data_IF_399163578863
#
_entry.id   IF_399163578863
#
_cell.length_a   1.000
_cell.length_b   1.000
_cell.length_c   1.000
_cell.angle_alpha   90.00
_cell.angle_beta   90.00
_cell.angle_gamma   90.00
#
_symmetry.space_group_name_H-M   'P 1'
#
loop_
_entity.id
_entity.type
_entity.pdbx_description
1 polymer ?
#
# COMPACT_ATOMS: atom_id res chain seq x y z
N UNK A 1 20.40 9.93 -5.31
CA UNK A 1 20.35 11.33 -6.06
C UNK A 1 19.51 12.58 -4.98
N UNK A 2 18.36 12.44 -4.45
CA UNK A 2 17.82 13.48 -3.65
C UNK A 2 18.27 13.55 -1.93
N UNK A 3 18.55 12.44 -1.75
CA UNK A 3 18.91 12.49 -0.63
C UNK A 3 17.48 12.68 0.58
N UNK A 4 16.05 12.56 0.21
CA UNK A 4 15.11 12.79 0.96
C UNK A 4 15.01 10.79 1.61
N UNK A 5 14.51 10.89 2.64
CA UNK A 5 14.57 9.70 3.26
C UNK A 5 12.63 8.96 3.20
N UNK A 6 12.25 9.73 2.74
CA UNK A 6 10.48 9.84 2.63
C UNK A 6 9.55 10.23 1.69
N UNK A 7 8.82 10.10 1.36
CA UNK A 7 7.94 10.64 0.02
C UNK A 7 7.87 12.36 0.50
N UNK A 8 7.51 12.03 1.86
CA UNK A 8 7.00 14.00 2.34
C UNK A 8 8.04 14.81 2.81
N UNK A 9 9.25 13.87 2.55
CA UNK A 9 10.32 15.19 2.58
C UNK A 9 10.90 15.10 0.89
N UNK A 10 10.87 14.49 -0.22
CA UNK A 10 10.82 14.41 -1.19
C UNK A 10 9.42 15.51 -1.50
N UNK A 11 8.28 15.86 -1.24
CA UNK A 11 7.73 16.31 -1.48
C UNK A 11 7.79 18.07 -0.87
N UNK A 12 8.24 17.94 0.47
CA UNK A 12 8.45 19.47 0.71
C UNK A 12 10.17 20.22 0.20
N UNK A 13 11.03 19.11 -0.39
CA UNK A 13 12.15 19.59 -0.86
C UNK A 13 12.05 19.98 -2.24
N UNK A 14 11.42 19.73 -3.01
CA UNK A 14 10.85 19.70 -4.15
C UNK A 14 10.12 20.61 -4.35
N UNK A 15 9.15 21.61 -3.38
CA UNK A 15 8.10 22.31 -3.58
C UNK A 15 8.85 23.54 -2.46
N UNK A 16 9.46 23.23 -1.78
CA UNK A 16 10.02 24.40 -0.86
C UNK A 16 8.75 24.63 0.39
N UNK A 17 8.23 23.36 0.85
CA UNK A 17 7.02 23.69 1.68
C UNK A 17 7.32 22.60 2.96
N UNK A 18 7.76 23.61 3.67
CA UNK A 18 7.50 22.85 5.24
C UNK A 18 5.70 22.05 5.46
N UNK A 19 4.76 22.78 5.37
CA UNK A 19 3.65 22.62 4.86
C UNK A 19 3.00 21.98 4.37
N UNK A 20 3.33 21.43 2.82
CA UNK A 20 3.22 20.37 2.13
C UNK A 20 3.40 19.35 2.30
N UNK A 21 4.88 19.13 3.19
CA UNK A 21 5.69 18.08 4.08
C UNK A 21 4.83 17.89 5.16
N UNK A 22 4.67 18.49 5.56
CA UNK A 22 3.44 18.21 7.19
C UNK A 22 2.43 17.34 6.49
N UNK A 23 1.59 18.34 5.21
CA UNK A 23 0.27 17.20 4.72
C UNK A 23 0.45 16.04 4.31
N UNK A 24 1.65 16.10 3.36
CA UNK A 24 2.08 14.81 2.91
C UNK A 24 2.08 13.36 4.17
N UNK A 25 2.78 13.67 4.98
CA UNK A 25 3.24 13.00 6.21
C UNK A 25 1.60 12.44 7.02
N UNK A 26 0.94 13.66 6.96
CA UNK A 26 -0.47 13.23 7.77
C UNK A 26 -1.65 12.46 6.43
N UNK A 27 -1.39 12.46 5.35
CA UNK A 27 -2.20 11.65 4.10
C UNK A 27 -1.14 10.24 4.50
N UNK A 28 0.15 10.08 4.72
CA UNK A 28 0.68 9.02 4.47
C UNK A 28 -0.04 8.61 6.03
N UNK A 29 0.12 9.14 7.09
CA UNK A 29 -0.72 8.29 8.37
C UNK A 29 -1.91 7.93 8.27
N UNK A 30 -2.51 8.54 7.82
CA UNK A 30 -4.00 8.45 7.45
C UNK A 30 -4.48 6.86 6.40
N UNK A 31 -3.39 6.87 5.18
CA UNK A 31 -3.11 5.49 4.53
C UNK A 31 -2.72 4.49 5.28
N UNK A 32 -1.90 4.63 6.49
CA UNK A 32 -1.19 3.80 6.65
C UNK A 32 -2.23 3.27 7.80
N UNK A 33 -2.41 4.03 8.70
CA UNK A 33 -3.89 3.56 9.76
C UNK A 33 -4.92 2.80 8.85
N UNK A 34 -5.55 3.10 7.78
CA UNK A 34 -6.37 2.33 6.85
C UNK A 34 -6.21 1.20 6.19
N UNK A 35 -5.24 1.22 6.01
CA UNK A 35 -3.84 -0.24 5.55
C UNK A 35 -3.83 -1.03 6.48
N UNK A 36 -3.57 -0.73 7.91
CA UNK A 36 -3.29 -1.77 9.01
C UNK A 36 -4.44 -1.96 9.39
N UNK A 37 -6.16 -1.14 9.25
CA UNK A 37 -7.09 -1.59 9.59
C UNK A 37 -7.07 -3.43 8.62
N UNK A 38 -7.29 -2.81 7.93
CA UNK A 38 -7.57 -4.01 6.59
C UNK A 38 -6.34 -4.81 6.54
N UNK A 39 -5.33 -4.93 6.97
CA UNK A 39 -4.10 -6.13 7.32
C UNK A 39 -4.41 -6.86 8.70
N UNK A 40 -4.78 -6.02 10.16
CA UNK A 40 -5.25 -6.54 11.03
C UNK A 40 -6.45 -6.77 11.56
N UNK A 41 -7.56 -7.35 10.02
CA UNK A 41 -8.56 -7.71 9.55
C UNK A 41 -8.21 -9.36 9.21
N UNK A 42 -7.27 -9.07 8.13
CA UNK A 42 -6.61 -10.21 7.17
C UNK A 42 -5.94 -11.06 8.67
N UNK A 43 -5.05 -10.65 9.27
CA UNK A 43 -4.76 -11.77 10.12
C UNK A 43 -5.65 -12.39 11.23
N UNK A 44 -6.01 -11.75 11.59
CA UNK A 44 -7.66 -11.87 12.83
C UNK A 44 -8.47 -13.03 11.88
N UNK A 45 -8.68 -13.14 10.50
CA UNK A 45 -9.69 -14.22 9.94
C UNK A 45 -8.51 -15.49 10.17
N UNK A 46 -7.31 -14.93 9.70
CA UNK A 46 -5.89 -16.60 9.23
C UNK A 46 -5.82 -16.72 10.64
N UNK A 47 -5.73 -16.18 11.83
CA UNK A 47 -5.78 -17.09 13.63
C UNK A 47 -6.76 -17.27 13.60
N UNK A 48 -8.14 -16.77 13.58
CA UNK A 48 -9.37 -17.52 13.72
C UNK A 48 -9.30 -19.00 13.19
N UNK A 49 -8.96 -18.95 11.36
CA UNK A 49 -8.88 -20.48 11.11
C UNK A 49 -8.18 -21.28 11.28
N UNK A 50 -6.79 -21.18 11.94
CA UNK A 50 -5.79 -21.66 12.78
C UNK A 50 -5.94 -22.02 13.89
N UNK A 51 -6.57 -21.79 15.00
CA UNK A 51 -7.07 -21.90 16.76
C UNK A 51 -8.47 -22.48 16.82
N UNK A 52 -9.67 -21.71 15.56
CA UNK A 52 -10.64 -21.91 16.70
C UNK A 52 -11.32 -21.03 17.20
N UNK A 53 -10.72 -19.82 17.23
CA UNK A 53 -10.84 -18.86 18.46
C UNK A 53 -11.89 -17.98 17.92
N UNK A 54 -12.91 -17.42 18.80
CA UNK A 54 -13.76 -16.35 18.38
C UNK A 54 -12.76 -14.87 17.68
N UNK A 55 -13.58 -14.42 16.34
CA UNK A 55 -13.20 -12.99 15.92
C UNK A 55 -12.58 -12.05 16.89
N UNK A 56 -13.28 -11.75 18.12
CA UNK A 56 -12.93 -10.96 18.33
C UNK A 56 -11.38 -10.82 19.39
N UNK A 57 -11.05 -12.32 20.17
CA UNK A 57 -9.90 -12.98 20.32
C UNK A 57 -8.70 -12.56 19.31
N UNK A 58 -9.52 -13.53 18.44
CA UNK A 58 -8.06 -13.47 17.14
C UNK A 58 -7.73 -12.18 16.52
N UNK A 59 -8.63 -11.50 16.68
CA UNK A 59 -8.23 -9.96 15.92
C UNK A 59 -7.30 -9.28 17.17
N UNK A 60 -7.51 -8.96 18.34
CA UNK A 60 -6.67 -8.38 19.54
C UNK A 60 -5.45 -9.37 19.61
N UNK A 61 -5.43 -10.81 19.50
CA UNK A 61 -3.91 -11.48 19.29
C UNK A 61 -3.13 -11.38 18.09
N UNK A 62 -3.85 -11.43 16.79
CA UNK A 62 -3.24 -11.06 15.33
C UNK A 62 -2.25 -9.19 15.92
N UNK A 63 -3.34 -8.38 16.42
CA UNK A 63 -2.53 -7.04 16.96
C UNK A 63 -1.65 -7.32 17.68
N UNK A 64 -1.73 -7.81 18.73
CA UNK A 64 -0.62 -8.02 20.17
C UNK A 64 0.56 -8.04 19.11
N UNK A 65 0.53 -9.44 18.51
CA UNK A 65 1.31 -9.91 17.96
C UNK A 65 2.46 -8.97 17.15
N UNK A 66 1.93 -8.56 15.93
CA UNK A 66 2.68 -7.56 15.47
C UNK A 66 3.27 -6.07 15.54
N UNK A 67 2.06 -5.64 16.64
CA UNK A 67 2.42 -4.75 17.13
C UNK A 67 3.84 -4.01 18.18
N UNK A 68 4.16 -5.82 19.05
CA UNK A 68 5.21 -5.88 19.93
C UNK A 68 6.12 -6.10 19.17
N UNK A 69 6.44 -7.09 17.84
CA UNK A 69 7.20 -7.50 17.02
C UNK A 69 7.52 -6.33 16.37
N UNK A 70 7.09 -5.47 15.80
CA UNK A 70 7.74 -4.56 14.95
C UNK A 70 8.72 -3.65 16.12
N UNK A 71 8.02 -3.15 17.32
CA UNK A 71 8.38 -2.46 18.22
C UNK A 71 9.74 -2.65 18.51
N UNK A 72 10.14 -3.73 18.53
CA UNK A 72 11.40 -4.73 18.76
C UNK A 72 12.51 -4.82 17.46
N UNK A 73 12.04 -5.18 16.48
CA UNK A 73 12.84 -5.47 15.22
C UNK A 73 13.41 -4.30 14.51
N UNK A 74 12.78 -2.94 14.33
CA UNK A 74 13.84 -2.18 13.36
C UNK A 74 13.73 -2.94 11.55
N UNK A 75 14.30 -1.85 11.07
CA UNK A 75 13.83 -1.80 9.93
C UNK A 75 15.20 -3.17 9.25
N UNK A 76 16.20 -3.18 9.49
CA UNK A 76 17.30 -3.89 8.85
C UNK A 76 16.95 -5.77 9.61
N UNK A 77 15.93 -5.96 10.60
CA UNK A 77 15.53 -7.55 10.89
C UNK A 77 14.23 -7.35 10.02
N UNK A 78 13.13 -6.49 9.90
CA UNK A 78 12.24 -6.45 8.99
C UNK A 78 12.84 -7.12 7.62
N UNK A 79 13.65 -6.72 6.86
CA UNK A 79 14.29 -7.46 5.57
C UNK A 79 14.08 -8.86 5.58
N UNK A 80 15.51 -8.96 6.44
CA UNK A 80 15.62 -10.43 6.76
C UNK A 80 14.36 -11.60 7.27
N UNK A 81 13.40 -11.30 7.81
CA UNK A 81 12.18 -11.49 8.44
C UNK A 81 11.42 -11.43 6.81
N UNK A 82 11.01 -10.54 6.37
CA UNK A 82 10.10 -10.50 5.05
C UNK A 82 10.62 -11.54 3.81
N UNK A 83 12.38 -12.00 3.85
CA UNK A 83 13.23 -13.36 2.64
C UNK A 83 12.60 -14.27 3.21
N UNK A 84 12.64 -14.78 4.75
CA UNK A 84 11.96 -15.57 5.03
C UNK A 84 10.36 -16.46 5.02
N UNK A 85 9.70 -14.98 5.51
CA UNK A 85 7.95 -14.69 5.43
C UNK A 85 7.44 -15.29 3.59
N UNK A 86 8.24 -14.61 2.77
CA UNK A 86 7.99 -15.14 1.52
C UNK A 86 8.04 -16.07 1.25
N UNK A 87 9.41 -16.70 1.29
CA UNK A 87 9.82 -18.18 1.08
C UNK A 87 8.81 -19.10 1.24
N UNK A 88 8.09 -18.92 3.21
CA UNK A 88 7.43 -19.64 3.72
C UNK A 88 5.98 -19.59 2.98
N UNK A 89 5.86 -18.62 2.62
CA UNK A 89 4.17 -18.19 1.54
C UNK A 89 4.24 -19.06 0.46
N UNK A 90 5.01 -19.02 -0.13
CA UNK A 90 5.50 -19.30 -1.63
C UNK A 90 5.51 -21.19 -1.86
N UNK A 91 5.95 -21.42 -0.56
CA UNK A 91 6.27 -23.25 -0.54
C UNK A 91 4.75 -23.57 0.38
N UNK A 92 4.24 -22.66 0.78
CA UNK A 92 2.58 -23.14 1.29
C UNK A 92 1.84 -23.27 0.34
N UNK A 93 1.57 -21.82 -0.65
CA UNK A 93 0.48 -21.53 -1.51
C UNK A 93 1.08 -22.76 -2.63
N UNK A 94 2.29 -22.63 -2.99
CA UNK A 94 2.39 -23.70 -3.97
C UNK A 94 2.15 -25.52 -3.70
N UNK A 95 2.05 -25.40 -2.70
CA UNK A 95 1.80 -26.98 -2.50
C UNK A 95 -0.13 -26.77 -2.00
N UNK A 96 -0.80 -25.70 -1.89
CA UNK A 96 -2.32 -25.72 -1.76
C UNK A 96 -2.60 -26.11 -3.42
N UNK A 97 -1.75 -25.10 -4.63
CA UNK A 97 -1.90 -25.01 -6.27
C UNK A 97 -1.59 -26.55 -6.83
N UNK A 98 -0.89 -27.28 -6.13
CA UNK A 98 -0.21 -28.27 -6.41
C UNK A 98 -1.90 -29.53 -6.50
N UNK A 99 -2.24 -29.28 -5.20
CA UNK A 99 -3.57 -29.82 -4.64
C UNK A 99 -4.93 -29.64 -5.30
N UNK A 100 -5.26 -28.39 -5.27
CA UNK A 100 -5.84 -27.69 -6.59
C UNK A 100 -5.95 -27.83 -7.97
N UNK A 101 -4.94 -28.17 -8.33
CA UNK A 101 -4.52 -28.40 -9.93
C UNK A 101 -5.09 -29.91 -10.02
N UNK A 102 -4.49 -30.20 -9.28
CA UNK A 102 -5.28 -31.97 -9.40
C UNK A 102 -6.61 -32.52 -9.18
N UNK A 103 -6.95 -31.63 -8.38
CA UNK A 103 -8.68 -31.48 -8.05
C UNK A 103 -9.32 -31.23 -9.15
N UNK A 104 -9.22 -29.74 -9.83
CA UNK A 104 -9.62 -29.53 -10.49
C UNK A 104 -9.47 -29.89 -11.99
N UNK A 105 -8.32 -30.50 -12.25
CA UNK A 105 -8.28 -30.61 -13.48
C UNK A 105 -7.39 -29.63 -14.48
N UNK A 106 -6.73 -28.77 -13.80
CA UNK A 106 -5.75 -27.74 -13.89
C UNK A 106 -6.86 -26.40 -14.37
N UNK A 107 -6.25 -25.75 -15.04
CA UNK A 107 -6.88 -23.93 -15.36
C UNK A 107 -8.24 -23.91 -16.35
N UNK A 108 -8.54 -25.33 -16.70
CA UNK A 108 -9.76 -25.31 -17.60
C UNK A 108 -10.60 -25.95 -16.86
N UNK A 109 -10.42 -26.75 -15.99
CA UNK A 109 -11.47 -27.85 -15.34
C UNK A 109 -11.54 -26.50 -14.13
N UNK A 110 -10.88 -25.92 -13.44
CA UNK A 110 -10.96 -24.74 -12.56
C UNK A 110 -12.02 -23.70 -13.44
N UNK A 111 -11.63 -23.24 -14.70
CA UNK A 111 -12.27 -22.13 -14.88
C UNK A 111 -13.88 -23.22 -15.25
N UNK A 112 -14.00 -24.32 -16.06
CA UNK A 112 -15.42 -24.70 -16.09
C UNK A 112 -16.02 -25.15 -14.71
N UNK A 113 -15.54 -25.33 -13.84
CA UNK A 113 -16.28 -25.30 -12.22
C UNK A 113 -17.12 -23.78 -11.75
N UNK A 114 -15.50 -23.16 -12.26
CA UNK A 114 -15.99 -21.64 -11.39
C UNK A 114 -17.18 -21.16 -12.06
N UNK A 115 -17.62 -21.02 -13.13
CA UNK A 115 -18.32 -20.91 -14.19
C UNK A 115 -19.47 -21.23 -13.80
N UNK A 116 -19.88 -22.95 -13.46
CA UNK A 116 -20.77 -23.59 -13.48
C UNK A 116 -21.43 -22.82 -12.14
N UNK A 117 -20.36 -22.70 -11.22
CA UNK A 117 -21.10 -21.80 -10.11
C UNK A 117 -21.14 -20.93 -9.53
N UNK A 118 -20.73 -20.15 -11.04
CA UNK A 118 -20.99 -18.52 -11.12
C UNK A 118 -20.65 -18.00 -12.22
N UNK A 119 -21.48 -18.38 -13.31
CA UNK A 119 -21.96 -17.64 -14.61
C UNK A 119 -20.95 -16.63 -14.69
N UNK A 120 -20.31 -16.37 -15.49
CA UNK A 120 -19.05 -15.14 -16.11
C UNK A 120 -18.26 -14.71 -15.28
N UNK A 121 -17.44 -15.87 -14.31
CA UNK A 121 -16.44 -15.79 -13.49
C UNK A 121 -15.29 -15.57 -14.45
N UNK A 122 -15.02 -15.75 -15.84
CA UNK A 122 -13.95 -16.17 -16.87
C UNK A 122 -14.13 -14.90 -17.66
N UNK A 123 -15.56 -14.03 -17.29
CA UNK A 123 -15.52 -13.14 -18.41
C UNK A 123 -14.70 -11.61 -18.04
N UNK A 124 -14.76 -10.95 -19.32
CA UNK A 124 -14.05 -9.80 -18.68
C UNK A 124 -14.57 -8.58 -17.66
N UNK A 125 -16.30 -9.01 -18.13
CA UNK A 125 -16.76 -8.03 -16.63
C UNK A 125 -17.12 -8.82 -15.25
N UNK A 126 -16.70 -10.01 -15.26
CA UNK A 126 -17.02 -11.00 -14.41
C UNK A 126 -18.25 -11.30 -13.63
N UNK A 127 -18.67 -11.20 -12.63
CA UNK A 127 -19.98 -11.80 -12.17
C UNK A 127 -20.54 -10.20 -11.86
N UNK A 128 -21.00 -9.51 -12.93
CA UNK A 128 -21.63 -8.56 -12.58
C UNK A 128 -20.96 -6.72 -12.77
N UNK A 129 -19.67 -6.88 -12.76
CA UNK A 129 -19.12 -5.51 -12.74
C UNK A 129 -19.51 -4.65 -13.85
N UNK A 130 -20.03 -3.85 -13.91
CA UNK A 130 -20.07 -2.80 -14.84
C UNK A 130 -18.51 -2.16 -15.32
N UNK A 131 -18.51 -1.69 -16.50
CA UNK A 131 -17.39 -1.36 -17.25
C UNK A 131 -17.21 -0.02 -16.85
N UNK A 132 -17.59 0.45 -16.31
CA UNK A 132 -17.57 1.92 -16.09
C UNK A 132 -16.62 1.80 -14.44
N UNK A 133 -16.60 0.67 -13.51
CA UNK A 133 -16.45 0.42 -11.99
C UNK A 133 -15.40 -0.73 -12.62
N UNK A 134 -15.28 -1.76 -13.18
CA UNK A 134 -13.81 -2.17 -13.72
C UNK A 134 -12.83 -1.15 -13.76
N UNK A 135 -13.07 -0.25 -14.76
CA UNK A 135 -11.64 0.70 -15.25
C UNK A 135 -11.46 1.31 -13.69
N UNK A 136 -12.54 2.12 -13.70
CA UNK A 136 -11.88 3.00 -12.38
C UNK A 136 -11.58 2.02 -11.47
N UNK A 137 -11.52 0.67 -11.40
CA UNK A 137 -11.04 -0.20 -10.35
C UNK A 137 -9.59 -0.19 -10.84
N UNK A 138 -9.46 -0.53 -11.95
CA UNK A 138 -8.09 -0.53 -12.54
C UNK A 138 -6.99 0.45 -12.39
N UNK A 139 -7.43 1.62 -12.36
CA UNK A 139 -6.69 2.52 -12.33
C UNK A 139 -6.09 2.73 -10.68
N UNK A 140 -6.97 2.25 -9.92
CA UNK A 140 -6.64 2.54 -8.45
C UNK A 140 -5.25 1.62 -8.23
N UNK A 141 -5.12 0.35 -8.92
CA UNK A 141 -4.29 -0.36 -8.97
C UNK A 141 -3.19 0.59 -9.60
N UNK A 142 -3.53 0.44 -10.98
CA UNK A 142 -2.39 1.04 -12.00
C UNK A 142 -1.26 2.81 -11.09
N UNK A 143 -2.13 3.48 -10.27
CA UNK A 143 -1.77 4.54 -9.62
C UNK A 143 -0.94 4.20 -8.25
N UNK A 144 -1.51 3.12 -7.84
CA UNK A 144 -0.73 2.18 -6.78
C UNK A 144 0.71 2.35 -6.81
N UNK A 145 1.21 1.30 -8.52
CA UNK A 145 2.73 1.30 -8.49
C UNK A 145 3.48 2.62 -8.50
N UNK A 146 3.14 3.54 -8.37
CA UNK A 146 4.42 4.78 -8.27
C UNK A 146 4.21 5.64 -7.05
N UNK A 147 2.75 5.52 -6.50
CA UNK A 147 2.47 6.28 -5.14
C UNK A 147 2.60 5.18 -3.91
N UNK A 148 2.74 4.06 -4.40
CA UNK A 148 3.07 3.35 -2.99
C UNK A 148 4.55 3.45 -2.40
N UNK A 149 4.56 4.22 -1.10
CA UNK A 149 5.47 4.65 0.00
C UNK A 149 6.31 3.59 0.04
N UNK A 150 5.55 2.43 0.74
CA UNK A 150 6.29 1.68 1.12
C UNK A 150 7.14 0.67 0.15
N UNK A 151 7.34 0.51 -1.28
CA UNK A 151 7.66 0.66 -1.95
C UNK A 151 9.17 1.55 -2.05
N UNK A 152 9.01 2.60 -2.54
CA UNK A 152 9.76 3.68 -2.73
C UNK A 152 10.96 3.67 -1.63
N UNK A 153 10.38 3.92 -0.11
CA UNK A 153 11.86 3.49 1.14
C UNK A 153 12.39 2.42 0.57
N UNK A 154 11.67 1.08 0.29
CA UNK A 154 12.87 -0.05 0.26
C UNK A 154 13.58 0.28 -1.05
N UNK A 155 13.31 0.88 -1.73
CA UNK A 155 14.35 1.04 -3.30
C UNK A 155 15.18 2.34 -2.77
N UNK A 156 15.19 2.95 -1.73
CA UNK A 156 16.22 4.04 -1.10
C UNK A 156 17.24 3.04 0.07
N UNK A 157 17.07 1.75 0.02
CA UNK A 157 18.06 1.24 0.92
C UNK A 157 18.80 0.55 0.11
N UNK A 158 18.52 -0.19 -1.31
CA UNK A 158 18.99 -0.70 -2.31
C UNK A 158 20.77 0.10 -2.57
N UNK A 159 21.51 -0.69 -2.76
CA UNK A 159 23.03 -0.99 -2.99
C UNK A 159 23.59 0.38 -3.83
N UNK A 160 22.82 0.35 -4.73
CA UNK A 160 23.02 1.42 -5.92
C UNK A 160 21.66 0.94 -7.41
N UNK A 161 21.90 1.92 -7.95
CA UNK A 161 20.91 2.67 -9.35
C UNK A 161 20.15 1.36 -9.71
N UNK A 162 21.35 -0.02 -10.16
CA UNK A 162 21.35 -1.07 -10.84
C UNK A 162 20.33 -2.21 -10.41
N UNK A 163 20.78 -2.48 -8.70
CA UNK A 163 20.06 -3.03 -8.24
C UNK A 163 18.77 -2.50 -8.06
N UNK A 164 18.74 -1.24 -7.32
CA UNK A 164 17.43 -0.63 -7.52
C UNK A 164 16.55 -0.88 -8.76
N UNK A 165 16.80 -1.01 -10.16
CA UNK A 165 16.15 -1.01 -11.31
C UNK A 165 15.97 -2.33 -11.20
N UNK A 166 16.67 -3.53 -11.11
CA UNK A 166 16.94 -4.78 -11.28
C UNK A 166 15.47 -5.49 -10.67
N UNK A 167 15.53 -4.93 -8.76
CA UNK A 167 14.69 -4.97 -8.00
C UNK A 167 13.27 -4.59 -8.99
N UNK A 168 12.78 -3.73 -9.72
CA UNK A 168 11.61 -3.48 -10.63
C UNK A 168 11.00 -4.51 -11.13
N UNK A 169 12.48 -5.28 -11.77
CA UNK A 169 11.84 -6.04 -13.38
C UNK A 169 11.54 -7.08 -12.70
N UNK A 170 12.43 -8.14 -11.44
CA UNK A 170 12.42 -9.37 -11.11
C UNK A 170 10.67 -9.01 -10.11
N UNK A 171 10.20 -7.91 -9.31
CA UNK A 171 9.08 -7.53 -9.11
C UNK A 171 7.74 -7.47 -9.82
N UNK A 172 7.90 -7.71 -11.06
CA UNK A 172 7.04 -7.25 -12.09
C UNK A 172 7.21 -8.66 -12.35
N UNK A 173 8.03 -9.23 -12.75
CA UNK A 173 7.79 -11.36 -12.61
C UNK A 173 7.02 -11.83 -11.69
N UNK A 174 7.43 -11.86 -10.72
CA UNK A 174 6.98 -12.34 -9.55
C UNK A 174 5.69 -11.78 -8.80
N UNK A 175 5.26 -10.68 -9.26
CA UNK A 175 3.96 -10.17 -8.86
C UNK A 175 3.14 -10.70 -10.12
N UNK A 176 3.16 -10.86 -11.29
CA UNK A 176 2.40 -11.58 -12.10
C UNK A 176 2.07 -12.93 -11.92
N UNK A 177 3.28 -13.63 -11.60
CA UNK A 177 2.98 -14.83 -11.36
C UNK A 177 1.61 -15.19 -9.73
N UNK A 178 2.36 -14.11 -8.95
CA UNK A 178 1.25 -14.19 -7.51
C UNK A 178 0.47 -14.46 -8.32
N UNK A 179 -0.10 -13.26 -8.61
CA UNK A 179 -1.74 -12.80 -8.83
C UNK A 179 -2.62 -13.01 -9.71
N UNK A 180 -1.37 -14.23 -10.55
CA UNK A 180 -2.05 -15.54 -11.47
C UNK A 180 -2.64 -16.60 -10.72
N UNK A 181 -1.58 -17.11 -9.81
CA UNK A 181 -1.64 -17.83 -8.66
C UNK A 181 -3.52 -17.48 -7.90
N UNK A 182 -3.17 -15.95 -7.55
CA UNK A 182 -4.65 -15.99 -6.45
C UNK A 182 -5.68 -16.22 -6.91
N UNK A 183 -5.97 -15.66 -8.49
CA UNK A 183 -7.01 -15.76 -9.22
C UNK A 183 -7.60 -17.35 -9.23
N UNK A 184 -6.54 -18.21 -9.68
CA UNK A 184 -7.02 -19.51 -9.73
C UNK A 184 -7.55 -20.00 -8.04
N UNK A 185 -7.00 -19.49 -6.75
CA UNK A 185 -7.64 -19.99 -5.62
C UNK A 185 -8.76 -19.26 -5.37
N UNK A 186 -9.28 -17.43 -5.70
CA UNK A 186 -10.60 -17.61 -6.27
C UNK A 186 -11.52 -17.89 -6.83
N UNK A 187 -11.19 -18.76 -8.16
CA UNK A 187 -12.04 -19.76 -8.61
C UNK A 187 -12.44 -21.05 -8.05
N UNK A 188 -11.09 -21.48 -7.88
CA UNK A 188 -11.33 -22.62 -7.03
C UNK A 188 -12.61 -22.82 -5.57
N UNK A 189 -12.26 -21.34 -4.79
CA UNK A 189 -12.74 -20.91 -3.60
C UNK A 189 -14.44 -20.71 -4.09
N UNK A 190 -14.86 -20.62 -5.38
CA UNK A 190 -15.74 -20.34 -5.97
C UNK A 190 -16.31 -21.60 -6.43
N UNK A 191 -15.75 -22.18 -6.69
CA UNK A 191 -16.09 -24.17 -6.94
C UNK A 191 -16.12 -24.81 -5.94
N UNK A 192 -15.88 -24.90 -4.91
CA UNK A 192 -15.13 -25.76 -4.19
C UNK A 192 -15.89 -25.32 -2.84
N UNK A 193 -15.79 -24.59 -1.87
CA UNK A 193 -16.11 -23.95 -0.50
C UNK A 193 -16.84 -22.64 -0.35
N UNK A 194 -17.34 -22.27 -1.30
CA UNK A 194 -18.15 -20.91 -1.23
C UNK A 194 -19.09 -21.13 -0.18
N UNK A 195 -19.81 -21.88 -0.35
CA UNK A 195 -20.93 -22.42 0.90
C UNK A 195 -20.56 -22.41 1.94
N UNK A 196 -19.49 -22.67 2.74
CA UNK A 196 -18.76 -22.46 3.68
C UNK A 196 -17.89 -21.09 3.85
N UNK A 197 -18.14 -20.14 3.20
CA UNK A 197 -17.72 -19.25 3.74
C UNK A 197 -18.92 -17.80 4.36
N UNK A 198 -18.34 -17.50 6.06
CA UNK A 198 -19.10 -16.06 5.79
C UNK A 198 -18.93 -15.15 5.08
N UNK A 199 -17.75 -14.93 5.03
CA UNK A 199 -17.50 -13.69 4.40
C UNK A 199 -16.43 -14.06 2.94
N UNK A 200 -16.19 -13.58 1.52
CA UNK A 200 -15.33 -13.74 0.79
C UNK A 200 -13.64 -13.43 1.33
N UNK A 201 -13.40 -12.74 2.33
CA UNK A 201 -12.02 -12.93 2.91
C UNK A 201 -12.02 -14.24 3.64
N UNK A 202 -12.61 -15.10 3.69
CA UNK A 202 -12.01 -16.50 4.41
C UNK A 202 -11.83 -17.25 3.08
N UNK A 203 -11.77 -17.20 1.62
CA UNK A 203 -11.67 -18.23 0.86
C UNK A 203 -10.31 -18.72 0.83
N UNK A 204 -8.99 -17.95 0.77
CA UNK A 204 -8.07 -18.69 1.23
C UNK A 204 -7.84 -19.50 2.27
N UNK A 205 -8.03 -18.76 3.08
CA UNK A 205 -8.12 -20.02 4.52
C UNK A 205 -8.88 -20.91 4.26
N UNK A 206 -9.87 -20.89 4.35
CA UNK A 206 -10.76 -22.22 4.31
C UNK A 206 -10.53 -23.37 3.16
N UNK A 207 -9.95 -22.66 1.83
CA UNK A 207 -9.82 -23.94 1.11
C UNK A 207 -8.32 -24.24 1.88
N UNK A 208 -7.13 -23.95 2.03
CA UNK A 208 -6.00 -24.27 3.21
C UNK A 208 -6.63 -25.35 4.17
N UNK A 209 -7.46 -24.79 5.00
CA UNK A 209 -8.00 -26.34 6.06
C UNK A 209 -8.35 -27.24 5.42
N UNK A 210 -9.70 -26.84 4.19
CA UNK A 210 -10.47 -27.72 3.46
C UNK A 210 -9.28 -28.58 3.17
N UNK A 211 -8.14 -28.75 2.00
CA UNK A 211 -7.59 -29.24 1.11
C UNK A 211 -6.33 -29.73 1.75
N UNK A 212 -5.80 -29.11 2.37
CA UNK A 212 -4.23 -29.06 2.83
C UNK A 212 -4.43 -30.24 4.32
N UNK A 213 -3.73 -31.27 4.55
CA UNK A 213 -2.97 -31.94 5.67
C UNK A 213 -2.86 -30.98 6.57
N UNK A 214 -2.77 -30.97 7.80
CA UNK A 214 -3.09 -30.83 9.33
C UNK A 214 -1.25 -29.48 9.79
N UNK A 215 -0.59 -30.51 8.63
CA UNK A 215 0.94 -29.85 8.94
C UNK A 215 0.67 -29.30 7.65
N UNK A 216 0.65 -28.91 6.61
CA UNK A 216 0.52 -28.23 5.78
C UNK A 216 -0.38 -27.47 5.65
N UNK A 217 -1.80 -27.32 6.29
CA UNK A 217 -2.37 -26.36 6.50
C UNK A 217 -1.59 -25.53 7.67
N UNK A 218 -1.21 -25.69 8.86
CA UNK A 218 -0.72 -25.11 9.66
C UNK A 218 0.32 -24.04 9.10
N UNK A 219 1.60 -24.67 8.12
CA UNK A 219 2.18 -24.24 7.71
C UNK A 219 2.12 -22.98 6.34
N UNK A 220 0.93 -23.17 5.80
CA UNK A 220 0.84 -22.17 4.86
C UNK A 220 -0.47 -21.08 5.28
N UNK A 221 -0.84 -21.33 6.17
CA UNK A 221 -1.86 -20.15 7.01
C UNK A 221 -0.59 -19.36 8.00
N UNK A 222 0.31 -20.19 8.51
CA UNK A 222 1.41 -19.25 9.20
C UNK A 222 1.93 -18.17 8.15
N UNK A 223 2.27 -18.94 7.03
CA UNK A 223 3.40 -18.14 5.87
C UNK A 223 2.07 -16.81 5.30
N UNK A 224 1.14 -17.00 5.57
CA UNK A 224 0.06 -16.17 4.94
C UNK A 224 -0.18 -15.12 6.14
N UNK A 225 -0.33 -15.52 7.01
CA UNK A 225 0.02 -14.66 8.20
C UNK A 225 1.39 -13.87 8.34
N UNK A 226 2.45 -14.46 8.08
CA UNK A 226 3.71 -13.62 8.01
C UNK A 226 4.18 -12.75 6.87
N UNK A 227 3.34 -12.42 5.24
CA UNK A 227 3.54 -11.95 4.54
C UNK A 227 2.68 -10.69 4.97
N UNK A 228 1.04 -10.86 5.70
CA UNK A 228 0.39 -9.61 6.22
C UNK A 228 1.91 -9.10 7.16
N UNK A 229 2.38 -9.86 8.25
CA UNK A 229 3.53 -9.09 9.56
C UNK A 229 4.80 -8.14 8.58
N UNK A 230 4.90 -8.63 7.42
CA UNK A 230 5.96 -7.46 6.68
C UNK A 230 4.82 -6.29 6.39
N UNK A 231 4.30 -6.64 5.99
CA UNK A 231 3.33 -5.79 5.41
C UNK A 231 3.04 -4.70 6.47
N UNK A 232 2.66 -5.44 7.92
CA UNK A 232 2.25 -4.41 9.12
C UNK A 232 3.43 -3.39 9.30
N UNK A 233 4.45 -4.23 9.23
CA UNK A 233 6.06 -3.94 9.88
C UNK A 233 6.37 -2.22 9.21
N UNK A 234 6.30 -2.81 7.96
CA UNK A 234 6.32 -1.56 6.87
C UNK A 234 5.26 -0.44 7.15
N UNK A 235 4.08 -0.47 7.17
CA UNK A 235 3.15 0.57 7.73
C UNK A 235 3.20 1.20 8.96
N UNK A 236 3.51 0.44 9.74
CA UNK A 236 3.94 0.88 11.21
C UNK A 236 5.42 1.97 11.16
N UNK A 237 6.12 1.35 10.62
CA UNK A 237 7.34 2.43 10.61
C UNK A 237 7.08 3.15 10.03
N UNK A 238 6.61 3.69 8.74
CA UNK A 238 6.49 5.03 8.06
C UNK A 238 4.91 5.56 8.52
N UNK A 239 4.40 5.08 9.49
CA UNK A 239 3.63 5.74 10.36
C UNK A 239 4.42 6.99 11.76
N UNK A 240 5.83 6.09 12.25
CA UNK A 240 6.51 6.34 13.11
C UNK A 240 7.62 7.78 12.50
N UNK A 241 8.38 7.14 11.08
CA UNK A 241 8.78 8.23 10.32
C UNK A 241 7.89 9.30 10.08
N UNK A 242 6.55 9.44 9.99
CA UNK A 242 5.72 10.70 9.58
C UNK A 242 5.16 11.27 10.22
N UNK A 243 4.81 10.60 11.61
CA UNK A 243 5.30 11.73 13.22
C UNK A 243 6.39 12.45 13.85
N UNK A 244 7.40 11.12 13.90
CA UNK A 244 8.85 11.81 14.26
C UNK A 244 9.72 12.74 13.56
N UNK A 245 10.04 12.16 12.15
CA UNK A 245 10.36 13.13 10.84
C UNK A 245 10.10 14.10 10.49
N UNK A 246 9.11 13.54 10.14
CA UNK A 246 8.33 14.24 8.58
C UNK A 246 7.90 15.54 9.43
N UNK A 247 6.29 15.55 10.16
CA UNK A 247 5.87 15.91 10.96
C UNK A 247 6.52 17.17 12.05
N UNK A 248 7.09 16.14 13.11
CA UNK A 248 8.15 17.13 14.30
C UNK A 248 9.09 17.68 13.83
N UNK A 249 9.88 17.29 13.63
CA UNK A 249 11.72 17.37 13.12
C UNK A 249 11.92 18.31 11.90
N UNK A 250 11.31 18.05 11.43
CA UNK A 250 11.36 18.71 9.39
C UNK A 250 10.40 19.72 9.15
N UNK A 251 9.43 19.05 9.54
CA UNK A 251 8.42 20.48 9.58
C UNK A 251 8.06 21.43 10.85
N UNK A 252 7.97 21.16 11.97
CA UNK A 252 8.10 22.01 13.68
C UNK A 252 9.00 22.67 13.80
N UNK A 253 10.28 21.87 14.56
CA UNK A 253 11.38 21.95 15.39
C UNK A 253 12.23 22.54 14.46
N UNK A 254 12.99 22.03 13.31
CA UNK A 254 14.10 22.36 12.81
C UNK A 254 14.25 23.71 11.59
N UNK A 255 12.45 24.40 11.57
CA UNK A 255 12.00 24.99 10.99
C UNK A 255 12.22 26.36 11.90
N UNK A 256 11.94 26.06 13.34
CA UNK A 256 11.46 26.82 14.37
C UNK A 256 13.24 26.85 15.08
N UNK A 257 14.60 26.19 14.31
CA UNK A 257 15.70 26.56 15.71
C UNK A 257 15.39 25.15 16.69
N UNK A 258 14.78 24.66 16.78
CA UNK A 258 14.52 23.74 17.81
C UNK A 258 15.30 22.42 17.66
N UNK A 259 16.50 22.60 18.22
CA UNK A 259 17.03 20.96 18.76
C UNK A 259 16.61 20.18 19.75
N UNK A 260 16.30 18.50 18.96
CA UNK A 260 15.62 17.55 20.20
C UNK A 260 16.74 16.60 19.50
N UNK A 261 17.03 15.62 20.37
CA UNK A 261 17.77 14.51 20.38
C UNK A 261 17.26 13.52 19.60
N UNK A 262 17.95 12.62 19.61
CA UNK A 262 17.95 11.33 18.66
C UNK A 262 16.85 10.39 19.41
N UNK A 263 17.30 10.58 20.85
CA UNK A 263 16.52 9.36 21.99
C UNK A 263 14.92 10.31 21.62
N UNK A 264 14.83 11.42 21.89
CA UNK A 264 13.45 11.99 21.40
C UNK A 264 12.64 11.55 20.04
N UNK A 265 13.13 11.50 19.20
CA UNK A 265 12.72 10.93 18.17
C UNK A 265 12.39 9.68 18.05
N UNK A 266 12.95 9.09 18.43
CA UNK A 266 13.09 7.39 18.61
C UNK A 266 11.96 6.75 19.37
N UNK A 267 11.50 7.78 21.07
CA UNK A 267 10.60 7.43 21.46
C UNK A 267 9.07 7.88 20.81
N UNK A 268 8.87 9.10 20.04
CA UNK A 268 8.24 9.96 19.90
C UNK A 268 7.72 8.40 18.40
N UNK A 269 8.74 7.74 18.00
CA UNK A 269 8.71 6.78 16.99
C UNK A 269 7.65 5.65 16.99
N UNK A 270 8.61 4.85 18.46
CA UNK A 270 7.93 4.05 19.11
C UNK A 270 6.67 4.12 19.82
N UNK A 271 6.19 5.40 20.87
CA UNK A 271 4.84 5.66 20.90
C UNK A 271 3.72 5.77 19.60
N UNK A 272 4.29 6.13 18.37
CA UNK A 272 3.56 6.32 17.56
C UNK A 272 2.92 4.99 16.91
N UNK A 273 3.84 3.97 16.80
CA UNK A 273 3.68 2.60 16.45
C UNK A 273 2.61 1.69 17.10
N UNK A 274 2.70 2.21 18.76
CA UNK A 274 1.66 1.48 19.43
C UNK A 274 0.07 2.33 19.39
N UNK A 275 0.21 3.60 19.32
CA UNK A 275 -0.94 4.33 18.74
C UNK A 275 -1.76 3.76 18.03
N UNK A 276 -0.73 4.12 16.95
CA UNK A 276 -1.56 3.56 15.70
C UNK A 276 -1.67 1.89 15.48
N UNK A 277 -1.07 1.29 15.75
CA UNK A 277 -1.57 -0.22 15.79
C UNK A 277 -2.78 -0.25 17.03
N UNK A 278 -3.32 0.64 17.96
CA UNK A 278 -4.38 0.63 18.83
C UNK A 278 -5.48 0.45 17.67
N UNK A 279 -5.30 1.82 17.44
CA UNK A 279 -6.34 2.30 16.12
C UNK A 279 -6.64 1.67 15.22
N UNK A 280 -5.53 0.64 14.53
CA UNK A 280 -6.09 -0.23 13.50
C UNK A 280 -6.76 -1.31 14.04
N UNK A 281 -6.41 -1.29 15.51
CA UNK A 281 -7.19 -3.18 16.07
C UNK A 281 -8.96 -2.49 16.34
N UNK A 282 -8.90 -0.70 17.25
CA UNK A 282 -10.23 -0.22 16.88
C UNK A 282 -11.19 -0.45 15.61
N UNK A 283 -10.56 0.05 14.90
CA UNK A 283 -10.83 0.50 13.12
C UNK A 283 -11.38 -0.98 12.79
N UNK A 284 -10.52 -1.90 12.82
CA UNK A 284 -10.88 -3.92 12.85
C UNK A 284 -12.22 -3.91 13.32
N UNK A 285 -12.81 -3.80 14.77
CA UNK A 285 -13.42 -4.18 14.61
C UNK A 285 -15.08 -3.29 14.50
N UNK A 286 -14.97 -2.13 14.03
CA UNK A 286 -16.20 -1.63 13.58
C UNK A 286 -16.29 -1.83 11.91
N UNK A 287 -15.23 -2.28 11.05
CA UNK A 287 -15.22 -2.21 9.67
C UNK A 287 -15.70 -3.34 9.44
N UNK A 288 -17.00 -3.82 8.78
CA UNK A 288 -17.92 -4.87 8.25
C UNK A 288 -16.89 -5.22 6.51
N UNK A 289 -16.65 -4.02 6.16
CA UNK A 289 -16.30 -4.02 4.91
C UNK A 289 -14.85 -5.17 4.16
N UNK A 290 -15.20 -5.53 3.28
CA UNK A 290 -13.84 -6.47 2.35
C UNK A 290 -12.95 -5.81 2.41
N UNK A 291 -11.48 -6.51 2.55
CA UNK A 291 -10.44 -6.48 2.88
C UNK A 291 -9.64 -5.46 1.74
N UNK A 292 -9.99 -5.91 0.56
CA UNK A 292 -9.79 -5.31 -0.43
C UNK A 292 -10.20 -4.31 -0.82
N UNK A 293 -11.50 -3.49 -0.55
CA UNK A 293 -11.82 -2.41 -0.46
C UNK A 293 -11.33 -1.86 0.33
N UNK A 294 -11.12 -2.00 1.95
CA UNK A 294 -10.21 -1.16 2.26
C UNK A 294 -8.87 -0.75 2.14
N UNK A 295 -8.21 -1.60 1.40
CA UNK A 295 -7.00 -1.62 0.73
C UNK A 295 -7.04 -0.19 -0.33
N UNK A 296 -8.10 -0.50 -1.09
CA UNK A 296 -8.29 0.23 -2.31
C UNK A 296 -8.59 1.79 -2.02
N UNK A 297 -9.20 1.97 -1.02
CA UNK A 297 -9.90 3.28 -0.82
C UNK A 297 -8.20 3.81 0.06
N UNK A 298 -7.64 2.81 0.83
CA UNK A 298 -5.85 3.69 1.50
C UNK A 298 -5.22 4.43 0.27
N UNK A 299 -4.64 2.94 -0.94
CA UNK A 299 -4.33 3.14 -2.26
C UNK A 299 -5.28 4.90 -2.91
N UNK A 300 -5.95 5.05 -2.93
CA UNK A 300 -6.90 5.54 -3.34
C UNK A 300 -6.43 7.18 -2.76
N UNK A 301 -6.78 7.17 -1.95
CA UNK A 301 -6.11 8.51 -1.02
C UNK A 301 -4.66 9.13 -1.29
N UNK A 302 -3.76 7.88 -1.32
CA UNK A 302 -2.67 8.63 -1.43
C UNK A 302 -2.40 8.73 -3.02
N UNK A 303 -3.01 7.92 -4.02
CA UNK A 303 -2.84 7.84 -4.95
C UNK A 303 -3.58 9.21 -5.71
N UNK A 304 -4.86 9.91 -5.06
CA UNK A 304 -5.18 11.06 -5.81
C UNK A 304 -4.25 12.28 -5.30
N UNK A 305 -3.72 11.93 -3.59
CA UNK A 305 -2.95 13.11 -3.18
C UNK A 305 -1.88 13.47 -4.08
N UNK A 306 -0.72 12.46 -3.97
CA UNK A 306 0.51 12.24 -4.87
C UNK A 306 1.09 12.12 -5.83
N UNK A 307 0.04 10.99 -6.82
CA UNK A 307 -0.12 10.87 -8.12
C UNK A 307 0.59 12.06 -8.92
N UNK A 308 0.34 13.18 -9.18
CA UNK A 308 0.89 14.21 -9.88
C UNK A 308 1.52 15.03 -9.71
N UNK A 309 1.53 15.69 -7.66
CA UNK A 309 2.70 16.21 -8.07
C UNK A 309 3.96 15.32 -7.68
N UNK A 310 4.34 14.27 -7.74
CA UNK A 310 5.23 13.22 -7.58
C UNK A 310 5.81 13.16 -9.40
N UNK A 311 5.10 12.85 -9.89
CA UNK A 311 4.93 12.48 -11.10
C UNK A 311 5.64 13.70 -12.05
N UNK A 312 4.76 14.72 -11.78
CA UNK A 312 5.23 16.21 -12.21
C UNK A 312 6.59 16.37 -11.64
N UNK A 313 6.63 16.71 -10.45
CA UNK A 313 7.69 16.53 -9.90
C UNK A 313 9.18 16.31 -10.56
N UNK A 314 9.06 15.08 -10.73
CA UNK A 314 9.91 14.47 -11.22
C UNK A 314 10.21 14.54 -12.91
N UNK A 315 9.42 14.93 -13.74
CA UNK A 315 9.30 14.83 -15.04
C UNK A 315 9.23 16.51 -15.80
N UNK A 316 8.55 17.36 -15.03
CA UNK A 316 8.19 18.26 -15.28
C UNK A 316 8.47 19.87 -14.58
N UNK A 317 9.30 20.71 -15.28
CA UNK A 317 9.79 21.77 -14.50
C UNK A 317 8.61 22.77 -14.27
N UNK A 318 7.42 23.23 -14.87
CA UNK A 318 6.41 24.02 -14.96
C UNK A 318 5.89 23.69 -13.12
N UNK A 319 5.93 22.67 -12.80
CA UNK A 319 5.20 22.36 -11.77
C UNK A 319 5.71 23.33 -10.45
N UNK A 320 4.91 24.03 -10.14
CA UNK A 320 4.84 25.37 -9.10
C UNK A 320 3.97 24.33 -7.54
N UNK A 321 5.01 24.81 -6.51
CA UNK A 321 4.93 24.55 -5.08
C UNK A 321 2.72 25.02 -5.00
N UNK A 322 2.73 25.89 -5.29
CA UNK A 322 0.83 26.29 -4.94
C UNK A 322 0.19 25.17 -5.49
N UNK A 323 0.69 24.82 -6.98
CA UNK A 323 -0.29 24.14 -7.84
C UNK A 323 0.00 22.30 -7.24
N UNK A 324 1.54 21.74 -7.14
CA UNK A 324 0.92 20.69 -6.26
C UNK A 324 0.52 20.33 -4.64
N UNK A 325 0.59 21.55 -4.17
CA UNK A 325 -0.06 21.38 -2.23
C UNK A 325 -1.57 21.31 -2.44
N UNK A 326 -1.83 22.23 -3.32
CA UNK A 326 -3.40 22.33 -3.79
C UNK A 326 -3.89 21.41 -4.70
N UNK A 327 -3.65 20.55 -5.62
CA UNK A 327 -3.50 19.40 -6.46
C UNK A 327 -3.94 18.36 -5.48
N UNK A 328 -2.56 18.05 -4.11
CA UNK A 328 -2.48 17.13 -3.13
C UNK A 328 -4.19 17.21 -2.06
N UNK A 329 -4.17 18.31 -1.93
CA UNK A 329 -5.66 18.83 -0.93
C UNK A 329 -6.81 18.61 -1.59
N UNK A 330 -6.83 18.98 -2.65
CA UNK A 330 -8.12 19.18 -3.55
C UNK A 330 -8.87 17.02 -4.07
N UNK A 331 -7.14 16.52 -4.03
CA UNK A 331 -7.51 15.01 -4.68
C UNK A 331 -7.75 14.07 -3.16
N UNK A 332 -7.37 14.77 -2.57
CA UNK A 332 -7.44 13.73 -1.07
C UNK A 332 -9.11 14.39 -0.51
N UNK A 333 -9.15 15.24 -0.29
CA UNK A 333 -10.34 15.53 0.09
C UNK A 333 -11.47 14.92 -0.66
N UNK A 334 -10.99 15.07 -2.14
CA UNK A 334 -12.45 14.78 -3.35
C UNK A 334 -12.55 13.38 -3.21
N UNK A 335 -11.25 12.61 -3.14
CA UNK A 335 -11.34 11.24 -3.01
C UNK A 335 -12.01 10.30 -1.43
N UNK A 336 -11.46 11.25 -0.28
CA UNK A 336 -12.23 11.21 0.71
C UNK A 336 -13.51 10.57 1.62
N UNK A 337 -14.52 11.94 0.35
CA UNK A 337 -15.81 12.48 0.39
C UNK A 337 -16.47 11.43 -0.83
N UNK A 338 -15.91 11.04 -1.54
CA UNK A 338 -16.42 9.83 -2.85
C UNK A 338 -16.47 8.86 -1.83
N UNK A 339 -15.28 8.19 -1.46
CA UNK A 339 -15.66 7.34 -0.37
C UNK A 339 -16.36 6.83 -0.03
N UNK A 340 -16.98 8.35 0.92
CA UNK A 340 -17.92 8.40 2.24
C UNK A 340 -19.12 7.93 1.69
N UNK A 341 -19.77 8.67 -0.14
CA UNK A 341 -20.84 8.71 -0.32
C UNK A 341 -20.65 7.31 -0.90
N UNK A 342 -19.73 6.30 -0.92
CA UNK A 342 -19.69 5.06 -1.45
C UNK A 342 -19.74 4.19 -0.42
N UNK A 343 -19.67 4.30 0.77
CA UNK A 343 -20.35 3.15 1.89
C UNK A 343 -21.54 3.73 2.46
N UNK A 344 -22.15 5.21 2.00
CA UNK A 344 -23.69 5.51 1.90
C UNK A 344 -24.13 4.83 1.35
N UNK A 345 -23.64 3.91 0.10
CA UNK A 345 -24.38 3.39 -0.30
C UNK A 345 -25.32 3.99 -1.59
N UNK A 346 -24.46 5.11 -2.16
CA UNK A 346 -24.96 5.82 -3.25
C UNK A 346 -25.12 5.20 -4.50
N UNK A 347 -25.77 5.18 -5.30
CA UNK A 347 -25.85 4.11 -6.98
C UNK A 347 -24.67 4.90 -7.76
N UNK A 348 -24.87 5.74 -7.69
CA UNK A 348 -23.81 7.18 -8.64
C UNK A 348 -22.46 7.12 -8.50
N UNK A 349 -22.14 6.98 -6.25
CA UNK A 349 -20.88 6.88 -6.13
C UNK A 349 -20.54 5.32 -5.96
N UNK A 350 -21.03 4.25 -5.68
CA UNK A 350 -20.42 2.96 -6.18
C UNK A 350 -20.15 2.80 -7.83
N UNK A 351 -20.94 3.23 -8.88
CA UNK A 351 -20.54 2.73 -9.94
C UNK A 351 -19.19 3.01 -10.61
N UNK A 352 -18.59 4.05 -9.45
CA UNK A 352 -16.91 4.63 -9.78
C UNK A 352 -15.89 4.72 -8.65
N UNK A 353 -14.96 3.95 -8.87
CA UNK A 353 -13.79 3.62 -7.96
C UNK A 353 -13.55 5.09 -7.23
N UNK A 354 -13.94 5.19 -6.23
CA UNK A 354 -12.96 6.97 -5.40
C UNK A 354 -12.23 7.45 -5.97
N UNK A 355 -10.78 7.08 -6.12
CA UNK A 355 -9.51 7.40 -7.12
C UNK A 355 -9.90 8.08 -7.67
N UNK A 356 -10.69 8.07 -9.18
CA UNK A 356 -10.99 8.73 -10.09
C UNK A 356 -11.49 9.88 -10.36
N UNK A 357 -12.45 10.21 -9.28
CA UNK A 357 -12.81 11.92 -9.23
C UNK A 357 -11.80 12.50 -8.66
N UNK A 358 -11.34 12.14 -7.54
CA UNK A 358 -10.20 12.33 -6.61
C UNK A 358 -8.78 12.99 -7.75
N UNK A 359 -8.35 11.99 -8.83
CA UNK A 359 -7.34 12.66 -9.77
C UNK A 359 -7.45 13.16 -10.92
N UNK A 360 -9.13 13.20 -11.15
CA UNK A 360 -9.66 14.34 -12.18
C UNK A 360 -9.23 15.71 -11.36
N UNK A 361 -9.87 15.97 -10.63
CA UNK A 361 -9.88 17.36 -9.55
C UNK A 361 -8.05 17.19 -9.01
N UNK A 362 -7.97 16.40 -8.98
CA UNK A 362 -5.85 16.70 -8.86
C UNK A 362 -5.27 17.10 -9.95
N UNK A 363 -5.72 16.63 -11.16
CA UNK A 363 -4.85 16.73 -12.34
C UNK A 363 -5.19 17.75 -13.15
N UNK A 364 -7.14 18.13 -12.45
CA UNK A 364 -7.57 19.54 -13.28
C UNK A 364 -6.75 20.74 -12.60
N UNK A 365 -6.46 20.92 -10.72
CA UNK A 365 -5.85 21.64 -10.16
C UNK A 365 -4.25 21.89 -10.60
N UNK A 366 -3.75 20.83 -10.59
CA UNK A 366 -2.27 20.88 -10.73
C UNK A 366 -2.11 21.62 -12.07
N UNK A 367 -2.33 21.62 -13.21
CA UNK A 367 -2.30 22.30 -14.76
C UNK A 367 -2.79 23.71 -14.26
N UNK A 368 -3.72 23.94 -13.87
CA UNK A 368 -4.83 25.09 -13.90
C UNK A 368 -3.78 25.91 -12.79
N UNK A 369 -3.53 25.61 -12.01
CA UNK A 369 -2.86 26.75 -10.73
C UNK A 369 -1.47 26.53 -11.75
N UNK A 370 -0.64 26.09 -11.89
CA UNK A 370 0.45 25.69 -12.63
C UNK A 370 0.89 26.79 -13.28
N UNK A 371 0.06 27.16 -14.30
CA UNK A 371 -0.11 28.31 -15.10
C UNK A 371 -0.03 29.48 -14.67
N UNK A 372 -0.76 30.42 -13.52
CA UNK A 372 -0.84 30.90 -12.60
C UNK A 372 0.06 31.56 -11.50
N UNK A 373 0.78 30.56 -11.14
CA UNK A 373 1.41 30.53 -9.99
C UNK A 373 3.03 30.50 -10.05
N UNK A 374 4.14 31.07 -9.23
CA UNK A 374 5.49 31.01 -9.33
C UNK A 374 6.11 29.83 -9.27
N UNK A 375 6.99 29.47 -10.14
CA UNK A 375 8.15 27.96 -9.69
C UNK A 375 8.61 28.13 -8.45
N UNK A 376 9.49 27.04 -7.86
CA UNK A 376 10.32 26.69 -7.07
C UNK A 376 11.19 27.80 -7.43
N UNK A 377 12.25 27.77 -6.85
CA UNK A 377 13.67 28.60 -6.33
C UNK A 377 14.13 27.68 -7.86
N UNK A 378 15.03 28.69 -8.37
CA UNK A 378 15.84 28.64 -9.54
C UNK A 378 16.87 27.04 -8.22
N UNK A 379 17.61 27.66 -7.72
CA UNK A 379 18.23 26.32 -7.25
C UNK A 379 17.59 24.81 -6.98
N UNK A 380 16.32 24.89 -6.29
CA UNK A 380 15.73 23.61 -6.11
C UNK A 380 15.21 23.03 -7.51
N UNK A 381 15.00 24.10 -8.83
CA UNK A 381 14.74 23.66 -9.60
C UNK A 381 15.70 22.79 -10.37
N UNK A 382 17.20 23.24 -10.41
CA UNK A 382 18.00 23.21 -10.78
C UNK A 382 18.62 21.83 -10.47
N UNK A 383 18.11 21.61 -8.99
CA UNK A 383 19.12 20.26 -8.04
C UNK A 383 18.13 19.10 -9.18
N UNK A 384 16.93 19.59 -9.11
CA UNK A 384 15.95 18.58 -9.61
C UNK A 384 16.00 18.45 -11.25
N UNK A 385 16.47 19.37 -11.98
CA UNK A 385 16.15 18.72 -13.32
C UNK A 385 18.14 19.45 -13.78
N UNK A 386 19.02 18.84 -13.65
CA UNK A 386 20.21 19.34 -13.99
C UNK A 386 20.12 19.38 -15.52
N UNK A 387 20.60 20.70 -15.58
CA UNK A 387 21.01 20.88 -17.36
C UNK A 387 22.36 19.69 -17.78
N UNK A 388 21.97 19.22 -19.00
CA UNK A 388 23.00 18.40 -19.49
C UNK A 388 24.63 18.35 -19.66
N UNK A 389 25.30 19.86 -19.22
CA UNK A 389 26.23 20.08 -19.55
C UNK A 389 26.89 20.78 -17.57
N UNK A 390 25.95 20.15 -16.58
CA UNK A 390 26.52 20.06 -15.55
C UNK A 390 26.91 18.74 -14.88
N UNK A 391 26.29 17.28 -15.66
CA UNK A 391 26.44 16.06 -15.72
C UNK A 391 27.85 16.20 -15.86
N UNK A 392 28.59 17.04 -16.66
CA UNK A 392 30.36 16.80 -17.57
C UNK A 392 31.11 17.35 -16.82
N UNK A 393 30.62 18.56 -15.89
CA UNK A 393 31.66 18.94 -14.77
C UNK A 393 31.68 18.53 -13.55
N UNK A 394 30.34 17.84 -13.07
CA UNK A 394 30.36 16.91 -12.05
C UNK A 394 31.01 15.79 -11.60
N UNK A 395 31.20 15.13 -13.12
CA UNK A 395 32.26 13.44 -13.67
C UNK A 395 33.83 14.05 -13.65
N UNK A 396 33.80 15.73 -14.12
CA UNK A 396 35.40 15.72 -13.91
C UNK A 396 36.20 16.11 -12.78
N UNK A 397 34.62 16.54 -11.53
CA UNK A 397 35.23 16.68 -10.24
C UNK A 397 35.38 15.95 -9.99
N UNK A 398 35.29 14.66 -9.47
CA UNK A 398 34.55 13.21 -8.89
C UNK A 398 35.71 12.28 -9.87
N UNK A 399 36.48 12.73 -10.55
CA UNK A 399 37.48 12.17 -11.35
C UNK A 399 39.57 12.74 -11.28
N UNK A 400 39.07 14.03 -10.04
CA UNK A 400 40.06 14.70 -10.23
C UNK A 400 40.71 14.55 -8.11
#
# INVERSE_FOLDING_TARGET
RFGGFTLPDFLGDRYESNAFRAFAAIVVLVSAVVSLIAQTKSMGIVVQQMSGLSPTVSLVLATTIFVFYTSVGGMLAAVWTDIAQWLFMTIGLGALFIVLWGKLGGITGMALAANQAAPGWTSLTGIGWSTSSLLTWYLVWFIAYFTRIEFVTKMYTARDEREAKASVAWGLVLVLIFFSVTVYFGGAARALVWDKLKSPDQALPVLIKTYLTPFWGAFTLAGVAAAAMSTVSSLLLLSGAAIAHDLLRKSYYEPRGIVKSEAFYLLVSKLTLLAVGLVALIGAFFTPTLVLTIVSYAVALTGAAFAMPMLLGLVWRGTTPAAAYASSVGGFIATALWAVFTELKLPWARAVHPIFPGLLLSIGLIFAISLVTKPASAETVERFFPRATSKAKVSAEEDS
#
